data_IF_354269647882
#
_entry.id   IF_354269647882
#
_cell.length_a   1.000
_cell.length_b   1.000
_cell.length_c   1.000
_cell.angle_alpha   90.00
_cell.angle_beta   90.00
_cell.angle_gamma   90.00
#
_symmetry.space_group_name_H-M   'P 1'
#
loop_
_entity.id
_entity.type
_entity.pdbx_description
1 polymer ?
#
# COMPACT_ATOMS: atom_id res chain seq x y z
N UNK A 1 3.39 -17.10 -19.67
CA UNK A 1 4.50 -16.78 -18.75
C UNK A 1 3.81 -15.96 -17.82
N UNK A 2 4.25 -14.63 -18.41
CA UNK A 2 4.04 -13.57 -17.78
C UNK A 2 3.17 -13.33 -17.47
N UNK A 3 1.24 -13.76 -18.27
CA UNK A 3 0.32 -13.37 -17.55
C UNK A 3 0.08 -14.72 -16.33
N UNK A 4 0.53 -15.72 -16.02
CA UNK A 4 0.67 -16.31 -15.03
C UNK A 4 1.35 -15.89 -13.85
N UNK A 5 2.60 -15.07 -14.16
CA UNK A 5 2.93 -15.02 -13.56
C UNK A 5 2.31 -12.96 -12.45
N UNK A 6 2.00 -12.67 -13.49
CA UNK A 6 1.00 -11.59 -12.96
C UNK A 6 0.02 -11.72 -12.45
N UNK A 7 -1.04 -12.57 -12.86
CA UNK A 7 -1.97 -13.84 -11.92
C UNK A 7 -1.68 -13.82 -10.25
N UNK A 8 -0.70 -14.13 -10.13
CA UNK A 8 0.05 -15.06 -8.88
C UNK A 8 0.52 -13.36 -8.13
N UNK A 9 0.79 -12.53 -8.77
CA UNK A 9 1.29 -11.12 -7.80
C UNK A 9 -0.48 -10.32 -7.73
N UNK A 10 -1.18 -10.31 -8.65
CA UNK A 10 -2.63 -9.57 -8.35
C UNK A 10 -3.22 -10.60 -7.10
N UNK A 11 -3.29 -11.75 -7.40
CA UNK A 11 -3.92 -12.73 -6.16
C UNK A 11 -2.77 -12.53 -4.61
N UNK A 12 -1.82 -12.54 -4.75
CA UNK A 12 -0.98 -12.19 -3.71
C UNK A 12 -1.49 -11.15 -3.09
N UNK A 13 -1.48 -9.73 -3.64
CA UNK A 13 -1.24 -8.59 -3.21
C UNK A 13 -3.07 -8.04 -3.11
N UNK A 14 -3.64 -8.78 -3.97
CA UNK A 14 -5.67 -8.89 -3.65
C UNK A 14 -5.32 -7.29 -4.66
N UNK A 15 -4.83 -6.99 -5.51
CA UNK A 15 -5.01 -5.83 -6.03
C UNK A 15 -5.31 -5.90 -7.21
N UNK A 16 -5.94 -4.74 -8.28
CA UNK A 16 -5.88 -4.99 -9.87
C UNK A 16 -4.80 -5.42 -10.64
N UNK A 17 -3.63 -4.70 -10.05
CA UNK A 17 -2.57 -4.61 -10.91
C UNK A 17 -1.55 -5.24 -10.25
N UNK A 18 -0.51 -5.93 -10.14
CA UNK A 18 0.39 -6.32 -9.57
C UNK A 18 1.59 -5.50 -10.03
N UNK A 19 1.27 -4.18 -9.08
CA UNK A 19 2.43 -3.59 -8.95
C UNK A 19 2.44 -3.01 -7.38
N UNK A 20 3.49 -2.56 -6.82
CA UNK A 20 3.92 -2.42 -4.95
C UNK A 20 4.41 -1.23 -5.58
N UNK A 21 3.80 -0.22 -4.62
CA UNK A 21 4.42 1.27 -3.89
C UNK A 21 5.08 0.82 -2.96
N UNK A 22 6.67 0.28 -2.78
CA UNK A 22 7.45 0.49 -1.81
C UNK A 22 7.51 1.37 -0.79
N UNK A 23 7.92 0.71 0.26
CA UNK A 23 7.91 1.84 1.23
C UNK A 23 8.79 2.85 1.25
N UNK A 24 8.69 4.39 1.12
CA UNK A 24 10.00 5.25 1.46
C UNK A 24 9.76 5.83 2.74
N UNK A 25 10.51 5.89 3.13
CA UNK A 25 10.53 6.85 4.62
C UNK A 25 10.36 8.70 4.10
N UNK A 26 9.28 8.69 5.21
CA UNK A 26 9.13 10.18 4.98
C UNK A 26 8.07 10.35 3.71
N UNK A 27 8.24 9.60 2.84
CA UNK A 27 7.08 9.95 1.17
C UNK A 27 6.19 9.04 1.40
N UNK A 28 6.12 7.70 1.72
CA UNK A 28 5.05 6.51 1.38
C UNK A 28 4.43 6.57 3.19
N UNK A 29 3.20 7.92 3.14
CA UNK A 29 2.43 8.04 3.96
C UNK A 29 0.66 8.01 3.84
N UNK A 30 0.20 8.59 4.46
CA UNK A 30 -1.42 7.93 4.23
C UNK A 30 -1.94 8.47 2.44
N UNK A 31 -1.49 9.40 2.53
CA UNK A 31 -1.89 9.80 1.11
C UNK A 31 -1.32 9.92 -0.11
N UNK A 32 -0.21 8.96 -0.48
CA UNK A 32 0.73 8.80 -1.54
C UNK A 32 0.31 6.49 -1.15
N UNK A 33 -0.19 6.55 -0.39
CA UNK A 33 -0.18 5.01 -0.21
C UNK A 33 -1.95 4.88 -0.19
N UNK A 34 -2.55 5.75 0.25
CA UNK A 34 -3.84 5.65 -0.15
C UNK A 34 -4.11 5.58 -1.79
N UNK A 35 -3.40 6.72 -2.25
CA UNK A 35 -3.55 6.84 -4.04
C UNK A 35 -2.73 5.80 -5.12
N UNK A 36 -1.92 5.11 -4.39
CA UNK A 36 -1.37 3.94 -5.10
C UNK A 36 -2.73 2.89 -5.12
N UNK A 37 -3.42 2.74 -3.71
CA UNK A 37 -4.09 1.45 -3.67
C UNK A 37 -5.35 1.77 -4.17
N UNK A 38 -5.63 3.22 -4.26
CA UNK A 38 -6.93 3.51 -4.61
C UNK A 38 -7.04 3.47 -6.47
N UNK A 39 -5.63 3.60 -6.96
CA UNK A 39 -5.35 3.53 -8.42
C UNK A 39 -5.40 1.93 -8.81
N UNK A 40 -5.34 1.03 -7.86
CA UNK A 40 -5.55 -0.06 -8.57
C UNK A 40 -3.80 -1.21 -7.90
N UNK A 41 -2.90 -0.29 -7.63
CA UNK A 41 -1.44 -0.70 -6.87
C UNK A 41 -1.83 -1.74 -5.46
N UNK A 42 -0.26 -1.66 -4.77
CA UNK A 42 -0.74 -1.97 -3.67
C UNK A 42 0.23 -0.82 -2.96
N UNK A 43 0.02 0.15 -2.14
CA UNK A 43 0.59 1.22 -1.10
C UNK A 43 1.08 0.43 -0.41
N UNK A 44 2.51 1.03 0.83
CA UNK A 44 2.80 0.35 1.44
C UNK A 44 3.32 1.77 2.32
N UNK A 45 3.49 1.77 3.64
CA UNK A 45 3.30 2.52 4.76
C UNK A 45 4.90 2.19 5.13
N UNK A 46 5.51 3.44 5.23
CA UNK A 46 6.86 3.12 5.43
C UNK A 46 7.19 3.59 6.76
N UNK A 47 7.13 2.49 7.76
CA UNK A 47 7.03 2.91 9.51
C UNK A 47 8.41 2.76 10.17
N UNK A 48 10.10 2.15 9.27
CA UNK A 48 10.67 1.99 9.77
C UNK A 48 10.98 2.84 10.83
N UNK A 49 10.72 4.38 10.97
CA UNK A 49 11.17 5.24 11.51
C UNK A 49 10.17 6.02 12.06
N UNK A 50 9.17 5.23 12.58
CA UNK A 50 7.64 5.80 13.19
C UNK A 50 7.71 5.75 14.22
N UNK A 51 7.67 6.20 15.64
CA UNK A 51 7.28 5.44 16.64
C UNK A 51 5.86 5.51 16.84
N UNK A 52 5.48 4.23 17.48
CA UNK A 52 4.30 3.25 17.35
C UNK A 52 3.03 3.79 17.49
N UNK A 53 2.75 5.39 18.33
CA UNK A 53 1.49 6.15 18.14
C UNK A 53 1.36 6.65 16.46
N UNK A 54 2.20 7.23 16.12
CA UNK A 54 2.10 7.25 14.30
C UNK A 54 2.12 6.52 13.65
N UNK A 55 2.44 5.65 13.60
CA UNK A 55 2.12 4.32 12.86
C UNK A 55 0.71 4.02 13.08
N UNK A 56 0.30 4.16 14.45
CA UNK A 56 -1.53 3.76 14.53
C UNK A 56 -1.74 4.67 13.86
N UNK A 57 -1.61 6.00 13.64
CA UNK A 57 -2.21 7.25 13.48
C UNK A 57 -2.85 7.28 11.68
N UNK A 58 -1.39 6.62 11.31
CA UNK A 58 -1.01 6.63 9.90
C UNK A 58 -1.83 5.29 9.16
N UNK A 59 -2.73 4.20 10.39
CA UNK A 59 -2.82 3.23 9.26
C UNK A 59 -4.87 3.92 9.81
N UNK A 60 -4.92 4.23 10.50
CA UNK A 60 -6.21 4.53 10.50
C UNK A 60 -6.90 5.83 9.77
N UNK A 61 -6.04 6.71 9.22
CA UNK A 61 -5.70 7.51 8.19
C UNK A 61 -5.77 7.08 7.13
N UNK A 62 -5.24 6.46 6.67
CA UNK A 62 -5.24 5.48 5.33
C UNK A 62 -6.16 4.79 5.27
N UNK A 63 -6.73 3.86 6.37
CA UNK A 63 -8.04 3.34 6.36
C UNK A 63 -9.57 4.01 5.61
N UNK A 64 -9.00 4.93 6.28
CA UNK A 64 -9.86 6.58 5.72
C UNK A 64 -9.90 6.61 4.48
N UNK A 65 -8.94 6.96 3.82
CA UNK A 65 -8.86 7.57 2.27
C UNK A 65 -8.80 6.20 1.65
N UNK A 66 -9.05 5.06 1.84
CA UNK A 66 -9.30 3.63 0.48
C UNK A 66 -9.92 2.82 1.74
N UNK A 67 -11.00 1.75 0.83
CA UNK A 67 -11.50 0.20 1.47
C UNK A 67 -10.50 -0.23 0.59
N UNK A 68 -9.27 -0.29 -0.22
CA UNK A 68 -8.68 -0.91 -0.70
C UNK A 68 -6.92 -1.74 0.27
N UNK A 69 -6.45 -2.82 -0.54
CA UNK A 69 -5.75 -3.35 0.24
C UNK A 69 -4.02 -2.50 0.32
N UNK A 70 -3.41 -2.35 1.31
CA UNK A 70 -2.19 -1.72 1.96
C UNK A 70 -1.49 -2.45 2.70
N UNK A 71 0.03 -1.94 2.63
CA UNK A 71 1.24 -3.11 3.77
C UNK A 71 1.62 -2.05 4.53
#
# INVERSE_FOLDING_TARGET
>A
MLSSLWKKGTDFLSSEFAIMGGAMSWVSERNLVSAISNAGGFGVIACGAMFPDLLKKEIIETQQLTNKPFG
#
